data_IF_239232634313
#
_entry.id   IF_239232634313
#
_cell.length_a   1.000
_cell.length_b   1.000
_cell.length_c   1.000
_cell.angle_alpha   90.00
_cell.angle_beta   90.00
_cell.angle_gamma   90.00
#
_symmetry.space_group_name_H-M   'P 1'
#
loop_
_entity.id
_entity.type
_entity.pdbx_description
1 polymer ?
#
# COMPACT_ATOMS: atom_id res chain seq x y z
N UNK A 1 49.39 60.33 14.92
CA UNK A 1 48.24 60.36 13.79
C UNK A 1 46.60 60.05 13.71
N UNK A 2 46.16 60.46 14.80
CA UNK A 2 44.77 59.70 14.84
C UNK A 2 43.84 60.82 14.54
N UNK A 3 42.99 60.32 13.77
CA UNK A 3 41.70 61.10 13.41
C UNK A 3 40.56 60.64 14.03
N UNK A 4 40.25 61.90 14.77
CA UNK A 4 38.89 61.89 14.86
C UNK A 4 37.48 61.16 14.75
N UNK A 5 36.54 61.07 15.70
CA UNK A 5 35.15 60.08 15.73
C UNK A 5 34.39 61.12 15.25
N UNK A 6 33.11 60.25 14.78
CA UNK A 6 31.38 61.37 15.17
C UNK A 6 30.61 61.30 13.84
N UNK A 7 29.71 60.93 13.78
CA UNK A 7 28.49 61.06 13.20
C UNK A 7 27.30 60.05 13.72
N UNK A 8 26.38 60.40 14.57
CA UNK A 8 25.12 59.91 14.68
C UNK A 8 24.20 59.69 13.94
N UNK A 9 23.04 58.63 14.10
CA UNK A 9 21.89 58.39 13.68
C UNK A 9 21.43 59.12 12.49
N UNK A 10 20.87 57.59 11.91
CA UNK A 10 19.75 57.50 11.04
C UNK A 10 18.62 56.16 11.17
N UNK A 11 18.18 56.09 11.94
CA UNK A 11 16.49 55.53 11.93
C UNK A 11 16.75 54.42 11.20
N UNK A 12 16.29 52.99 11.58
CA UNK A 12 14.91 52.47 11.86
C UNK A 12 15.37 50.50 10.83
N UNK A 13 14.95 49.85 12.01
CA UNK A 13 15.05 48.81 11.81
C UNK A 13 14.00 48.02 10.33
N UNK A 14 15.18 47.60 9.51
CA UNK A 14 14.86 46.64 8.28
C UNK A 14 13.82 45.36 8.68
N UNK A 15 12.01 45.59 9.30
CA UNK A 15 11.03 44.85 9.18
C UNK A 15 11.44 44.00 7.74
N UNK A 16 11.89 43.49 7.84
CA UNK A 16 11.50 42.45 6.53
C UNK A 16 9.79 41.83 6.73
N UNK A 17 9.07 42.05 6.15
CA UNK A 17 7.51 41.34 6.45
C UNK A 17 7.73 40.23 6.64
N UNK A 18 7.37 39.66 8.29
CA UNK A 18 7.31 38.84 8.04
C UNK A 18 6.03 37.80 7.20
N UNK A 19 7.01 37.16 6.21
CA UNK A 19 5.64 36.88 4.80
C UNK A 19 5.59 35.82 5.38
N UNK A 20 4.22 35.16 6.03
CA UNK A 20 3.36 34.40 6.47
C UNK A 20 3.71 32.93 5.50
N UNK A 21 4.42 32.38 6.06
CA UNK A 21 4.73 31.09 5.61
C UNK A 21 2.85 30.37 5.72
N UNK A 22 2.40 31.08 5.56
CA UNK A 22 1.12 29.99 5.00
C UNK A 22 1.09 29.46 3.67
N UNK A 23 1.02 28.44 3.03
CA UNK A 23 1.42 27.47 2.21
C UNK A 23 1.97 26.68 2.32
N UNK A 24 1.50 25.85 3.72
CA UNK A 24 1.05 24.21 3.78
C UNK A 24 -0.01 23.85 2.69
N UNK A 25 0.56 23.67 1.44
CA UNK A 25 0.34 22.40 0.52
C UNK A 25 0.50 21.65 0.03
N UNK A 26 2.03 20.55 0.00
CA UNK A 26 0.91 19.26 -0.46
C UNK A 26 0.14 19.09 0.56
N UNK A 27 -1.09 18.26 0.36
CA UNK A 27 -2.11 17.82 0.97
C UNK A 27 -1.63 16.26 0.41
N UNK A 28 -0.16 16.02 1.27
CA UNK A 28 -0.10 14.66 1.36
C UNK A 28 -0.36 14.42 3.14
N UNK A 29 -1.81 14.46 3.02
CA UNK A 29 -2.31 13.78 4.41
C UNK A 29 -1.95 11.94 4.28
N UNK A 30 -1.24 12.18 5.15
CA UNK A 30 -0.41 10.99 5.50
C UNK A 30 -1.16 10.23 5.80
N UNK A 31 -1.82 8.94 5.34
CA UNK A 31 -3.08 7.96 5.66
C UNK A 31 -2.70 7.61 6.74
N UNK A 32 -3.67 7.53 7.62
CA UNK A 32 -3.60 7.39 9.44
C UNK A 32 -3.62 5.76 9.12
N UNK A 33 -2.14 5.18 9.92
CA UNK A 33 -1.76 3.65 9.81
C UNK A 33 -3.01 2.91 9.48
N UNK A 34 -3.01 1.26 8.93
CA UNK A 34 -4.47 0.96 8.97
C UNK A 34 -4.29 0.54 10.45
N UNK A 35 -5.80 0.62 10.81
CA UNK A 35 -5.68 0.22 12.79
C UNK A 35 -5.67 -2.01 12.41
N UNK A 36 -5.31 -1.85 13.52
CA UNK A 36 -4.73 -3.50 14.41
C UNK A 36 -5.97 -4.01 13.66
N UNK A 37 -6.79 -3.73 13.74
CA UNK A 37 -7.79 -4.41 13.72
C UNK A 37 -8.15 -4.32 11.83
N UNK A 38 -7.59 -3.61 11.35
CA UNK A 38 -7.63 -4.00 9.67
C UNK A 38 -6.78 -4.96 9.15
N UNK A 39 -5.59 -4.92 10.23
CA UNK A 39 -4.54 -5.98 10.05
C UNK A 39 -4.96 -7.65 9.88
N UNK A 40 -5.57 -7.53 11.15
CA UNK A 40 -6.35 -9.09 11.84
C UNK A 40 -7.32 -9.08 10.38
N UNK A 41 -8.12 -8.24 9.93
CA UNK A 41 -9.06 -8.80 8.98
C UNK A 41 -8.59 -8.98 7.84
N UNK A 42 -7.28 -8.47 7.50
CA UNK A 42 -7.02 -8.86 6.20
C UNK A 42 -6.16 -10.10 6.41
N UNK A 43 -5.64 -10.38 7.30
CA UNK A 43 -5.11 -11.95 7.88
C UNK A 43 -5.74 -12.55 7.97
N UNK A 44 -7.19 -12.62 8.90
CA UNK A 44 -8.14 -13.43 8.75
C UNK A 44 -8.91 -13.99 7.38
N UNK A 45 -8.87 -12.36 6.44
CA UNK A 45 -9.30 -13.12 5.12
C UNK A 45 -8.51 -13.51 4.04
N UNK A 46 -7.18 -13.49 4.24
CA UNK A 46 -6.27 -14.29 3.51
C UNK A 46 -6.51 -15.56 3.76
N UNK A 47 -5.99 -15.78 5.37
CA UNK A 47 -5.82 -17.17 5.38
C UNK A 47 -6.94 -18.25 5.34
N UNK A 48 -8.46 -17.42 5.12
CA UNK A 48 -10.05 -18.21 4.72
C UNK A 48 -9.29 -18.56 3.33
N UNK A 49 -9.45 -17.30 2.57
CA UNK A 49 -8.89 -17.51 0.92
C UNK A 49 -8.30 -18.65 0.65
N UNK A 50 -7.20 -18.73 1.37
CA UNK A 50 -6.30 -19.74 1.09
C UNK A 50 -6.71 -21.12 1.68
N UNK A 51 -7.73 -21.24 2.59
CA UNK A 51 -8.13 -22.59 3.16
C UNK A 51 -9.02 -22.59 1.84
N UNK A 52 -10.01 -22.22 1.54
CA UNK A 52 -11.04 -22.23 0.64
C UNK A 52 -10.60 -22.75 -1.09
N UNK A 53 -9.71 -21.76 -1.25
CA UNK A 53 -9.08 -22.55 -2.22
C UNK A 53 -8.18 -23.69 -2.64
N UNK A 54 -7.22 -23.53 -1.52
CA UNK A 54 -6.73 -25.20 -1.09
C UNK A 54 -8.04 -26.39 -1.37
N UNK A 55 -8.70 -26.11 -0.22
CA UNK A 55 -9.92 -27.08 -0.34
C UNK A 55 -10.70 -27.48 -1.68
N UNK A 56 -11.22 -26.18 -2.11
CA UNK A 56 -11.50 -26.15 -3.68
C UNK A 56 -10.88 -27.04 -4.80
N UNK A 57 -9.73 -26.53 -4.79
CA UNK A 57 -8.77 -27.06 -6.09
C UNK A 57 -7.95 -28.05 -5.95
N UNK A 58 -7.18 -28.11 -4.32
CA UNK A 58 -5.97 -29.46 -4.15
C UNK A 58 -6.79 -30.45 -2.95
N UNK A 59 -7.44 -30.55 -2.42
CA UNK A 59 -8.23 -31.49 -1.72
C UNK A 59 -9.87 -31.87 -2.20
N UNK A 60 -10.71 -31.06 -2.83
CA UNK A 60 -11.54 -31.85 -2.87
C UNK A 60 -11.94 -33.06 -4.21
N UNK A 61 -10.65 -33.27 -4.84
CA UNK A 61 -10.35 -34.57 -5.52
C UNK A 61 -10.16 -35.67 -4.50
N UNK A 62 -10.18 -35.42 -3.02
CA UNK A 62 -9.95 -36.64 -2.47
C UNK A 62 -11.02 -36.73 -1.45
N UNK A 63 -11.87 -35.81 -0.73
CA UNK A 63 -12.58 -35.12 -0.05
C UNK A 63 -14.20 -35.51 -0.48
N UNK A 64 -15.07 -35.84 0.51
CA UNK A 64 -16.63 -35.80 0.35
C UNK A 64 -17.18 -34.38 0.33
N UNK A 65 -18.10 -34.19 -0.50
CA UNK A 65 -18.96 -32.59 -0.62
C UNK A 65 -18.95 -32.12 0.65
N UNK A 66 -19.20 -31.50 1.00
CA UNK A 66 -18.98 -30.71 2.35
C UNK A 66 -20.69 -30.09 2.69
N UNK A 67 -21.95 -30.05 1.71
CA UNK A 67 -23.03 -29.79 1.68
C UNK A 67 -22.99 -28.55 1.93
N UNK A 68 -22.27 -27.67 1.72
CA UNK A 68 -21.95 -26.17 1.62
C UNK A 68 -22.27 -25.84 -0.03
N UNK A 69 -23.28 -25.73 -0.49
CA UNK A 69 -23.96 -26.04 -2.08
C UNK A 69 -22.69 -24.24 -3.10
N UNK A 70 -21.85 -23.46 -2.11
CA UNK A 70 -21.01 -22.72 -2.96
C UNK A 70 -19.69 -23.57 -3.02
N UNK A 71 -19.28 -24.05 -2.20
CA UNK A 71 -18.04 -25.05 -2.09
C UNK A 71 -18.43 -26.03 -2.53
N UNK A 72 -19.18 -26.97 -2.91
CA UNK A 72 -19.84 -28.02 -3.34
C UNK A 72 -19.79 -27.72 -5.06
N UNK A 73 -20.15 -26.41 -5.39
CA UNK A 73 -20.30 -26.23 -6.67
C UNK A 73 -18.98 -25.82 -7.24
N UNK A 74 -17.83 -24.98 -6.18
CA UNK A 74 -16.31 -25.20 -6.78
C UNK A 74 -15.98 -26.55 -6.65
N UNK A 75 -15.62 -27.35 -6.01
CA UNK A 75 -15.48 -28.49 -6.10
C UNK A 75 -15.65 -29.47 -7.35
N UNK A 76 -16.51 -29.23 -7.76
CA UNK A 76 -17.66 -30.15 -8.93
C UNK A 76 -16.93 -29.35 -10.16
N UNK A 77 -16.21 -27.81 -10.12
CA UNK A 77 -16.20 -27.64 -11.21
C UNK A 77 -15.02 -28.25 -11.96
N UNK A 78 -14.94 -28.76 -13.42
CA UNK A 78 -14.04 -29.62 -14.02
C UNK A 78 -13.18 -29.11 -14.83
N UNK A 79 -13.69 -27.68 -14.83
CA UNK A 79 -13.37 -26.91 -16.09
C UNK A 79 -11.99 -25.68 -16.15
N UNK A 80 -12.41 -25.30 -14.95
CA UNK A 80 -11.42 -24.12 -14.16
C UNK A 80 -10.55 -24.57 -13.17
N UNK A 81 -10.99 -25.69 -12.47
CA UNK A 81 -9.89 -26.54 -11.24
C UNK A 81 -8.80 -26.04 -10.89
N UNK A 82 -7.69 -26.50 -12.39
CA UNK A 82 -6.45 -25.68 -12.29
C UNK A 82 -6.01 -24.76 -12.57
N UNK A 83 -7.10 -23.98 -13.51
CA UNK A 83 -6.39 -22.34 -14.12
C UNK A 83 -5.84 -21.67 -12.69
N UNK A 84 -6.74 -22.02 -11.56
CA UNK A 84 -6.43 -21.86 -10.25
C UNK A 84 -4.58 -21.46 -10.45
N UNK A 85 -3.98 -22.77 -10.59
CA UNK A 85 -2.38 -23.07 -10.52
C UNK A 85 -1.89 -22.02 -11.19
N UNK A 86 -2.05 -21.74 -12.33
CA UNK A 86 -2.05 -20.91 -13.48
C UNK A 86 -1.99 -19.34 -13.02
N UNK A 87 -2.85 -19.11 -12.18
CA UNK A 87 -3.77 -17.37 -11.18
C UNK A 87 -2.07 -17.60 -10.36
N UNK A 88 -1.57 -18.41 -9.60
CA UNK A 88 -0.63 -17.97 -8.74
C UNK A 88 0.62 -17.11 -9.71
N UNK A 89 1.54 -18.53 -10.65
CA UNK A 89 2.39 -17.35 -11.09
C UNK A 89 2.08 -16.09 -11.92
N UNK A 90 1.50 -16.16 -12.48
CA UNK A 90 0.74 -15.24 -13.16
C UNK A 90 0.21 -13.80 -12.42
N UNK A 91 -0.14 -14.02 -11.18
CA UNK A 91 -0.58 -12.94 -10.36
C UNK A 91 0.90 -12.58 -9.61
N UNK A 92 1.42 -13.58 -9.27
CA UNK A 92 2.69 -13.21 -8.57
C UNK A 92 3.99 -12.28 -9.44
N UNK A 93 3.79 -12.40 -10.91
CA UNK A 93 4.59 -11.71 -11.49
C UNK A 93 3.93 -10.56 -11.78
N UNK A 94 2.73 -10.38 -12.51
CA UNK A 94 2.30 -8.41 -12.21
C UNK A 94 2.53 -8.01 -10.74
N UNK A 95 2.60 -8.60 -9.68
CA UNK A 95 2.69 -7.63 -8.27
C UNK A 95 4.19 -7.54 -8.56
N UNK A 96 5.14 -8.35 -8.77
CA UNK A 96 6.26 -8.13 -8.63
C UNK A 96 6.50 -7.10 -9.96
N UNK A 97 6.47 -7.52 -11.29
CA UNK A 97 6.69 -6.20 -12.04
C UNK A 97 6.28 -5.17 -12.01
N UNK A 98 5.06 -5.03 -11.57
CA UNK A 98 4.89 -3.40 -10.56
C UNK A 98 5.41 -3.04 -9.71
N UNK A 99 5.70 -3.36 -8.55
CA UNK A 99 6.47 -2.98 -7.59
C UNK A 99 7.92 -3.10 -8.13
N UNK A 100 9.15 -3.90 -8.71
CA UNK A 100 9.94 -3.27 -9.53
C UNK A 100 9.83 -2.19 -10.23
N UNK A 101 8.65 -1.95 -11.08
CA UNK A 101 8.91 -0.90 -11.82
C UNK A 101 8.73 0.28 -11.15
N UNK A 102 7.81 0.25 -9.92
CA UNK A 102 8.21 1.48 -8.92
C UNK A 102 9.40 2.07 -8.53
N UNK A 103 10.21 0.70 -8.05
CA UNK A 103 11.46 0.61 -7.67
C UNK A 103 12.58 1.84 -8.77
N UNK A 104 11.99 1.35 -9.99
CA UNK A 104 12.87 1.88 -11.14
C UNK A 104 12.20 3.55 -11.34
N UNK A 105 11.47 3.83 -11.55
CA UNK A 105 10.35 5.25 -11.57
C UNK A 105 10.79 6.14 -10.33
N UNK A 106 11.07 5.27 -8.90
CA UNK A 106 11.85 6.53 -8.35
C UNK A 106 13.35 6.43 -8.03
N UNK A 107 13.81 5.61 -8.56
CA UNK A 107 15.62 5.77 -8.08
C UNK A 107 16.28 6.32 -9.49
N UNK A 108 15.12 5.94 -10.70
CA UNK A 108 16.21 6.76 -11.90
C UNK A 108 15.91 8.39 -11.95
#
# INVERSE_FOLDING_TARGET
MATATTHDAGDAPHTAPHGKYTGYHPVILAAAPPSLAAGYAVLAASAALLAVGSYATLLSAVWPHTGIRVLDALAADSHYKYFVLLLIPTTAYFVIANWVGWQYYRNS
#
